data_IF_084700022897
#
_entry.id   IF_084700022897
#
_cell.length_a   1.000
_cell.length_b   1.000
_cell.length_c   1.000
_cell.angle_alpha   90.00
_cell.angle_beta   90.00
_cell.angle_gamma   90.00
#
_symmetry.space_group_name_H-M   'P 1'
#
loop_
_entity.id
_entity.type
_entity.pdbx_description
1 polymer ?
#
# COMPACT_ATOMS: atom_id res chain seq x y z
N UNK A 1 15.71 -11.91 6.29
CA UNK A 1 16.41 -10.02 6.71
C UNK A 1 15.48 -9.61 7.18
N UNK A 2 13.97 -9.56 6.97
CA UNK A 2 12.78 -9.15 8.80
C UNK A 2 12.38 -10.60 9.01
N UNK A 3 11.55 -11.19 8.19
CA UNK A 3 11.03 -12.86 8.65
C UNK A 3 11.91 -13.75 9.33
N UNK A 4 13.58 -13.78 9.17
CA UNK A 4 14.52 -14.72 9.81
C UNK A 4 14.74 -14.17 11.30
N UNK A 5 13.73 -12.79 12.20
CA UNK A 5 13.76 -12.18 13.19
C UNK A 5 12.64 -12.51 13.76
N UNK A 6 11.30 -12.45 13.06
CA UNK A 6 10.45 -12.88 13.57
C UNK A 6 9.64 -14.58 13.76
N UNK A 7 9.00 -14.70 14.99
CA UNK A 7 8.46 -15.97 14.92
C UNK A 7 6.81 -16.15 14.49
N UNK A 8 6.29 -14.89 14.17
CA UNK A 8 5.56 -14.67 13.30
C UNK A 8 5.34 -14.90 11.45
N UNK A 9 4.83 -15.82 10.93
CA UNK A 9 4.35 -16.29 9.71
C UNK A 9 3.96 -14.92 9.01
N UNK A 10 4.80 -14.29 7.75
CA UNK A 10 4.02 -13.02 7.21
C UNK A 10 4.02 -13.88 5.22
N UNK A 11 2.71 -13.20 5.07
CA UNK A 11 2.58 -13.57 3.46
C UNK A 11 2.94 -12.68 3.03
N UNK A 12 3.91 -12.54 1.96
CA UNK A 12 4.67 -11.65 0.98
C UNK A 12 3.96 -11.07 -0.11
N UNK A 13 3.50 -9.99 -0.56
CA UNK A 13 2.83 -9.77 -1.92
C UNK A 13 4.20 -9.09 -2.95
N UNK A 14 4.54 -9.75 -3.25
CA UNK A 14 5.85 -9.28 -4.14
C UNK A 14 5.76 -8.35 -5.31
N UNK A 15 6.12 -7.66 -5.90
CA UNK A 15 5.64 -6.93 -6.94
C UNK A 15 7.48 -6.05 -7.80
N UNK A 16 7.00 -6.49 -9.01
CA UNK A 16 8.44 -5.77 -10.02
C UNK A 16 8.42 -4.94 -9.87
N UNK A 17 8.15 -3.46 -9.21
CA UNK A 17 9.07 -2.67 -8.88
C UNK A 17 9.00 -2.03 -7.77
N UNK A 18 10.20 -1.89 -7.22
CA UNK A 18 10.38 -1.83 -5.38
C UNK A 18 9.42 -0.38 -4.96
N UNK A 19 9.51 0.96 -6.08
CA UNK A 19 8.32 2.13 -5.38
C UNK A 19 7.21 1.57 -5.59
N UNK A 20 6.81 0.61 -6.63
CA UNK A 20 5.47 0.36 -6.46
C UNK A 20 5.09 -0.18 -5.31
N UNK A 21 5.43 -0.76 -4.17
CA UNK A 21 5.65 -1.95 -3.24
C UNK A 21 5.34 -0.82 -2.16
N UNK A 22 5.77 0.15 -1.78
CA UNK A 22 4.62 1.52 -0.94
C UNK A 22 3.78 1.79 -1.67
N UNK A 23 3.10 1.26 -0.42
CA UNK A 23 0.92 1.16 -0.38
C UNK A 23 0.70 1.67 1.54
N UNK A 24 -0.23 1.96 0.64
CA UNK A 24 -0.99 2.25 2.23
C UNK A 24 -2.50 1.58 2.38
N UNK A 25 -2.42 0.29 3.42
CA UNK A 25 -3.07 -0.22 3.72
C UNK A 25 -4.23 0.48 5.06
N UNK A 26 -5.21 0.23 4.90
CA UNK A 26 -6.22 0.68 5.87
C UNK A 26 -7.60 -0.04 5.72
N UNK A 27 -8.00 -0.29 6.94
CA UNK A 27 -9.31 -0.93 7.14
C UNK A 27 -10.21 0.27 8.19
N UNK A 28 -11.20 0.39 7.47
CA UNK A 28 -12.71 1.47 7.58
C UNK A 28 -13.43 0.94 7.74
N UNK A 29 -14.18 1.17 8.60
CA UNK A 29 -15.72 1.42 9.00
C UNK A 29 -16.51 1.11 7.82
N UNK A 30 -17.22 0.45 7.23
CA UNK A 30 -18.31 0.43 6.09
C UNK A 30 -17.20 0.08 4.30
N UNK A 31 -16.03 0.20 4.69
CA UNK A 31 -15.38 -0.12 3.54
C UNK A 31 -14.18 -1.23 3.53
N UNK A 32 -13.83 -1.74 5.00
CA UNK A 32 -13.11 -2.99 5.21
C UNK A 32 -11.82 -2.86 4.39
N UNK A 33 -11.05 -3.66 4.14
CA UNK A 33 -9.81 -3.81 3.63
C UNK A 33 -9.88 -2.68 2.48
N UNK A 34 -9.03 -1.51 2.53
CA UNK A 34 -8.56 -0.40 1.70
C UNK A 34 -6.99 -0.67 1.36
N UNK A 35 -6.76 -0.33 -0.15
CA UNK A 35 -5.10 -0.14 -0.27
C UNK A 35 -5.13 0.59 -1.49
N UNK A 36 -4.19 1.96 -0.85
CA UNK A 36 -3.76 2.87 -1.95
C UNK A 36 -2.71 2.45 -2.22
N UNK A 37 -2.56 2.43 -3.88
CA UNK A 37 -1.26 1.64 -4.67
C UNK A 37 -0.95 2.53 -5.87
N UNK A 38 -0.48 2.76 -6.37
CA UNK A 38 0.54 3.85 -7.40
C UNK A 38 -0.21 3.30 -8.54
N UNK A 39 -0.46 4.27 -9.85
CA UNK A 39 -1.73 3.90 -10.98
C UNK A 39 -1.15 2.61 -11.88
N UNK A 40 -2.19 2.42 -12.53
CA UNK A 40 -1.31 1.17 -13.78
C UNK A 40 -0.60 2.12 -14.97
N UNK A 41 -0.58 3.34 -14.83
CA UNK A 41 0.02 4.29 -16.26
C UNK A 41 1.40 4.25 -15.36
N UNK A 42 1.65 4.44 -14.06
CA UNK A 42 2.86 4.55 -13.52
C UNK A 42 3.32 3.00 -13.51
N UNK A 43 2.74 1.98 -12.78
CA UNK A 43 3.68 0.78 -12.63
C UNK A 43 2.77 -0.02 -13.30
N UNK A 44 2.39 -0.38 -14.85
CA UNK A 44 1.08 -1.57 -14.95
C UNK A 44 1.56 -3.18 -14.59
N UNK A 45 2.68 -3.61 -14.70
CA UNK A 45 3.32 -4.85 -13.95
C UNK A 45 2.74 -4.83 -12.69
N UNK A 46 3.02 -4.40 -11.58
CA UNK A 46 3.23 -3.89 -10.07
C UNK A 46 1.87 -3.70 -9.91
N UNK A 47 1.15 -3.07 -10.58
CA UNK A 47 -0.88 -3.16 -10.73
C UNK A 47 -1.23 -4.75 -10.89
N UNK A 48 -0.71 -5.37 -11.57
CA UNK A 48 -1.22 -6.46 -12.31
C UNK A 48 -1.67 -7.27 -10.93
N UNK A 49 -0.18 -7.59 -9.86
CA UNK A 49 -0.24 -8.07 -9.00
C UNK A 49 -1.02 -8.04 -7.93
N UNK A 50 -1.18 -6.31 -7.96
CA UNK A 50 -2.66 -6.01 -6.63
C UNK A 50 -3.63 -6.44 -7.07
N UNK A 51 -3.73 -6.43 -8.43
CA UNK A 51 -5.64 -6.62 -8.82
C UNK A 51 -5.85 -8.20 -8.62
N UNK A 52 -5.10 -8.66 -8.11
CA UNK A 52 -4.83 -10.28 -7.72
C UNK A 52 -6.00 -10.20 -6.12
N UNK A 53 -5.66 -9.24 -5.24
CA UNK A 53 -6.08 -9.05 -4.00
C UNK A 53 -8.00 -8.41 -4.14
N UNK A 54 -8.32 -9.46 -4.32
CA UNK A 54 -9.71 -9.71 -4.46
C UNK A 54 -10.97 -8.81 -3.70
N UNK A 55 -10.13 -9.30 -1.85
CA UNK A 55 -10.94 -8.77 -1.04
C UNK A 55 -10.12 -7.57 -0.40
N UNK A 56 -10.36 -6.66 -1.48
CA UNK A 56 -9.21 -5.26 -1.40
C UNK A 56 -10.42 -4.39 -2.51
N UNK A 57 -11.02 -3.38 -1.51
CA UNK A 57 -10.70 -1.79 -2.37
C UNK A 57 -10.00 -1.60 -2.69
N UNK A 58 -9.24 -1.16 -4.44
CA UNK A 58 -8.23 -0.87 -4.66
C UNK A 58 -8.44 0.32 -5.07
N UNK A 59 -7.41 1.61 -4.73
CA UNK A 59 -7.60 2.55 -5.05
C UNK A 59 -6.28 3.09 -5.48
N UNK A 60 -6.50 3.40 -7.00
CA UNK A 60 -5.07 4.18 -8.01
C UNK A 60 -4.76 5.14 -7.54
N UNK A 61 -3.62 5.84 -7.25
CA UNK A 61 -3.07 7.35 -6.67
C UNK A 61 -1.76 7.68 -7.37
N UNK A 62 -2.05 8.76 -7.91
CA UNK A 62 -0.55 9.37 -9.39
C UNK A 62 0.52 9.93 -7.66
N UNK A 63 1.43 9.43 -8.00
CA UNK A 63 2.56 9.65 -7.01
C UNK A 63 3.96 9.66 -8.04
N UNK A 64 3.80 10.21 -9.11
CA UNK A 64 5.24 9.95 -10.10
C UNK A 64 6.21 11.34 -9.62
N UNK A 65 5.59 12.53 -9.57
CA UNK A 65 5.87 13.70 -9.28
C UNK A 65 6.74 13.55 -8.28
N UNK A 66 6.38 13.24 -6.92
CA UNK A 66 7.02 13.01 -5.59
C UNK A 66 8.09 12.04 -5.58
N UNK A 67 7.91 11.14 -6.50
CA UNK A 67 8.78 9.44 -6.30
C UNK A 67 10.44 10.68 -7.06
N UNK A 68 10.30 12.07 -8.11
CA UNK A 68 11.73 12.69 -8.40
C UNK A 68 12.32 13.13 -7.36
N UNK A 69 11.84 13.03 -5.93
CA UNK A 69 12.57 13.31 -4.79
C UNK A 69 12.45 12.47 -3.36
N UNK A 70 12.16 11.35 -4.20
CA UNK A 70 12.01 10.45 -3.17
C UNK A 70 10.93 10.46 -2.33
N UNK A 71 10.10 10.87 -2.99
CA UNK A 71 8.82 10.70 -2.06
C UNK A 71 7.81 9.20 -2.18
N UNK A 72 7.33 8.72 -1.60
CA UNK A 72 6.25 7.45 -1.85
C UNK A 72 4.95 8.25 -1.45
N UNK A 73 4.14 6.56 -1.37
CA UNK A 73 2.15 7.33 -0.72
C UNK A 73 2.70 7.58 0.73
N UNK A 74 3.15 6.84 1.54
CA UNK A 74 3.67 6.52 2.94
C UNK A 74 3.97 7.89 3.12
N UNK A 75 4.43 8.55 2.39
CA UNK A 75 5.58 9.95 3.28
C UNK A 75 4.73 11.52 3.23
N UNK A 76 3.54 11.58 2.53
CA UNK A 76 2.67 12.06 2.50
C UNK A 76 1.45 12.43 4.02
N UNK A 77 1.84 11.36 4.97
CA UNK A 77 0.74 11.39 5.78
C UNK A 77 0.98 10.67 6.93
N UNK A 78 0.23 11.07 8.03
CA UNK A 78 0.92 10.36 9.48
C UNK A 78 -0.59 9.57 9.97
N UNK A 79 -0.85 8.24 9.49
CA UNK A 79 -2.33 7.84 10.14
C UNK A 79 -2.33 7.89 11.51
N UNK A 80 -3.50 8.35 12.06
CA UNK A 80 -3.84 7.96 13.47
C UNK A 80 -4.85 7.76 13.98
N UNK A 81 -4.99 6.20 14.37
CA UNK A 81 -6.57 5.62 14.91
C UNK A 81 -6.71 6.46 16.52
N UNK A 82 -7.09 7.68 16.79
CA UNK A 82 -7.71 8.22 18.04
C UNK A 82 -9.32 7.30 18.18
N UNK A 83 -9.09 6.81 19.32
CA UNK A 83 -10.56 6.16 20.16
C UNK A 83 -11.15 7.25 20.51
N UNK A 84 -12.46 7.91 19.74
CA UNK A 84 -13.22 8.42 20.39
C UNK A 84 -13.19 8.38 22.13
N UNK A 85 -12.98 9.50 22.70
CA UNK A 85 -13.59 9.68 24.00
C UNK A 85 -14.92 9.80 24.58
N UNK A 86 -15.56 8.75 24.62
CA UNK A 86 -17.12 8.36 25.00
C UNK A 86 -16.74 9.15 26.84
#
# INVERSE_FOLDING_TARGET
>A
VMQKMSVHHYDTLTVPNDVAANCIYMDLPEKGAVLLHCTPQEFPESTKVLEKLKDHMLIPVSNMEKVKVNGALTCCSVLINKKAQV
#
